data_IF_590198642249
#
_entry.id   IF_590198642249
#
_cell.length_a   1.000
_cell.length_b   1.000
_cell.length_c   1.000
_cell.angle_alpha   90.00
_cell.angle_beta   90.00
_cell.angle_gamma   90.00
#
_symmetry.space_group_name_H-M   'P 1'
#
loop_
_entity.id
_entity.type
_entity.pdbx_description
1 polymer ?
#
# COMPACT_ATOMS: atom_id res chain seq x y z
N UNK A 1 -6.21 47.25 -13.26
CA UNK A 1 -4.79 46.47 -13.46
C UNK A 1 -4.88 45.18 -12.50
N UNK A 2 -4.12 45.74 -11.31
CA UNK A 2 -3.70 45.07 -10.24
C UNK A 2 -4.52 43.48 -9.71
N UNK A 3 -5.69 43.53 -9.78
CA UNK A 3 -7.15 42.50 -9.37
C UNK A 3 -6.86 41.45 -10.73
N UNK A 4 -6.74 41.98 -11.93
CA UNK A 4 -6.36 40.86 -13.15
C UNK A 4 -5.04 40.63 -12.79
N UNK A 5 -4.21 41.09 -12.94
CA UNK A 5 -2.86 40.37 -12.73
C UNK A 5 -2.85 39.16 -11.36
N UNK A 6 -3.54 39.80 -10.54
CA UNK A 6 -3.53 38.44 -9.61
C UNK A 6 -4.17 37.36 -10.07
N UNK A 7 -5.56 37.80 -10.33
CA UNK A 7 -6.42 36.61 -11.16
C UNK A 7 -5.82 35.75 -11.90
N UNK A 8 -5.24 36.25 -13.34
CA UNK A 8 -4.23 35.59 -14.20
C UNK A 8 -2.95 34.96 -13.23
N UNK A 9 -2.52 35.27 -12.26
CA UNK A 9 -1.36 34.67 -11.28
C UNK A 9 -1.94 33.41 -10.64
N UNK A 10 -3.30 33.00 -10.22
CA UNK A 10 -4.24 32.23 -9.75
C UNK A 10 -4.42 31.21 -10.17
N UNK A 11 -4.86 31.38 -11.83
CA UNK A 11 -5.44 30.57 -12.72
C UNK A 11 -3.94 29.54 -13.29
N UNK A 12 -2.90 30.63 -13.20
CA UNK A 12 -1.77 30.19 -13.52
C UNK A 12 -0.85 28.75 -12.49
N UNK A 13 -1.64 29.25 -11.66
CA UNK A 13 -0.75 28.26 -10.39
C UNK A 13 -1.38 26.99 -10.30
N UNK A 14 -3.18 27.31 -10.30
CA UNK A 14 -3.93 26.22 -10.59
C UNK A 14 -3.69 25.33 -11.82
N UNK A 15 -3.41 25.44 -12.73
CA UNK A 15 -2.72 24.92 -13.89
C UNK A 15 -1.48 23.86 -13.35
N UNK A 16 -0.82 24.59 -12.83
CA UNK A 16 0.83 24.37 -12.09
C UNK A 16 0.36 22.91 -11.51
N UNK A 17 -0.86 23.33 -10.28
CA UNK A 17 -1.22 22.30 -9.56
C UNK A 17 -1.73 21.24 -10.66
N UNK A 18 -2.68 21.71 -10.79
CA UNK A 18 -3.39 20.13 -11.83
C UNK A 18 -2.59 19.15 -12.35
N UNK A 19 -0.98 20.04 -12.82
CA UNK A 19 -0.16 19.10 -13.72
C UNK A 19 0.37 18.43 -12.74
N UNK A 20 1.08 18.46 -11.63
CA UNK A 20 1.48 18.56 -10.54
C UNK A 20 0.67 16.81 -10.25
N UNK A 21 -0.58 17.30 -9.80
CA UNK A 21 -1.39 16.16 -9.66
C UNK A 21 -1.50 14.70 -10.61
N UNK A 22 -1.22 15.79 -11.58
CA UNK A 22 -1.61 14.25 -12.83
C UNK A 22 -0.34 13.59 -13.08
N UNK A 23 0.96 13.91 -12.53
CA UNK A 23 2.29 13.79 -12.79
C UNK A 23 2.29 12.16 -11.29
N UNK A 24 1.82 12.93 -10.11
CA UNK A 24 1.47 12.10 -8.76
C UNK A 24 0.85 10.89 -9.32
N UNK A 25 -0.44 11.08 -9.99
CA UNK A 25 -1.42 9.98 -9.75
C UNK A 25 -0.67 9.03 -10.75
N UNK A 26 -0.16 9.89 -11.99
CA UNK A 26 0.63 8.70 -12.94
C UNK A 26 1.55 7.75 -12.23
N UNK A 27 2.47 7.79 -11.37
CA UNK A 27 3.74 7.90 -10.77
C UNK A 27 2.74 6.97 -9.34
N UNK A 28 1.92 7.06 -8.72
CA UNK A 28 1.34 6.40 -7.59
C UNK A 28 0.50 4.91 -8.47
N UNK A 29 0.02 5.12 -10.14
CA UNK A 29 -0.42 4.01 -10.74
C UNK A 29 0.54 3.15 -10.80
N UNK A 30 1.99 3.54 -11.20
CA UNK A 30 3.16 2.73 -11.88
C UNK A 30 3.51 2.14 -10.59
N UNK A 31 3.79 2.28 -9.22
CA UNK A 31 3.73 2.38 -8.25
C UNK A 31 2.98 0.87 -7.74
N UNK A 32 2.10 1.43 -7.65
CA UNK A 32 0.94 0.30 -7.42
C UNK A 32 0.95 -0.76 -8.18
N UNK A 33 1.49 -1.06 -9.10
CA UNK A 33 1.07 -1.94 -10.64
C UNK A 33 2.92 -2.87 -9.76
N UNK A 34 3.38 -2.19 -9.79
CA UNK A 34 5.17 -2.82 -9.09
C UNK A 34 4.84 -3.42 -8.05
N UNK A 35 3.96 -3.12 -6.82
CA UNK A 35 3.82 -3.27 -5.40
C UNK A 35 2.64 -4.35 -5.22
N UNK A 36 1.71 -4.92 -6.27
CA UNK A 36 0.62 -5.66 -6.15
C UNK A 36 1.37 -7.15 -6.76
N UNK A 37 2.20 -7.23 -6.38
CA UNK A 37 2.72 -9.44 -6.75
C UNK A 37 1.59 -10.11 -5.74
N UNK A 38 1.31 -9.45 -4.52
CA UNK A 38 0.60 -10.74 -3.66
C UNK A 38 -0.81 -9.95 -4.05
N UNK A 39 -1.71 -9.04 -4.32
CA UNK A 39 -3.08 -8.65 -4.81
C UNK A 39 -3.29 -9.55 -5.77
N UNK A 40 -2.41 -9.98 -6.84
CA UNK A 40 -2.98 -10.44 -7.77
C UNK A 40 -2.67 -12.11 -7.50
N UNK A 41 -2.17 -12.29 -6.15
CA UNK A 41 -2.66 -13.97 -5.87
C UNK A 41 -3.97 -13.84 -5.17
N UNK A 42 -4.58 -14.98 -5.46
CA UNK A 42 -5.65 -15.30 -4.45
C UNK A 42 -5.79 -15.77 -3.54
N UNK A 43 -6.91 -15.24 -2.25
CA UNK A 43 -6.43 -14.96 -0.75
C UNK A 43 -6.10 -16.35 -0.15
N UNK A 44 -6.08 -17.52 -0.57
CA UNK A 44 -5.74 -19.01 -0.86
C UNK A 44 -4.64 -19.46 -0.80
N UNK A 45 -3.94 -18.43 -1.87
CA UNK A 45 -2.45 -18.72 -2.28
C UNK A 45 -1.46 -17.68 -0.92
N UNK A 46 -1.75 -16.72 -0.92
CA UNK A 46 -1.31 -16.03 -0.24
C UNK A 46 -1.85 -16.51 1.41
N UNK A 47 -2.50 -17.02 1.96
CA UNK A 47 -3.05 -17.15 3.16
C UNK A 47 -1.95 -19.03 3.45
N UNK A 48 -1.95 -19.83 2.14
CA UNK A 48 -1.13 -20.71 2.46
C UNK A 48 0.37 -20.28 2.67
N UNK A 49 0.91 -19.25 1.92
CA UNK A 49 2.45 -18.85 1.83
C UNK A 49 2.35 -18.46 3.31
N UNK A 50 1.62 -17.57 4.25
CA UNK A 50 1.81 -16.83 5.42
C UNK A 50 2.11 -18.52 6.52
N UNK A 51 0.96 -19.39 6.19
CA UNK A 51 1.19 -20.51 7.32
C UNK A 51 2.25 -20.96 6.79
N UNK A 52 2.91 -21.23 5.82
CA UNK A 52 4.37 -22.31 5.70
C UNK A 52 5.35 -21.38 6.46
N UNK A 53 5.24 -20.15 5.90
CA UNK A 53 6.19 -18.65 7.06
C UNK A 53 6.18 -18.82 8.21
N UNK A 54 5.35 -19.35 9.03
CA UNK A 54 5.12 -19.54 10.41
C UNK A 54 6.02 -20.69 10.88
N UNK A 55 5.94 -21.80 10.40
CA UNK A 55 6.90 -23.15 10.89
C UNK A 55 7.83 -22.54 10.55
N UNK A 56 8.53 -21.83 10.18
CA UNK A 56 10.17 -21.52 9.83
C UNK A 56 10.58 -20.11 11.60
N UNK A 57 9.33 -20.08 11.85
CA UNK A 57 9.81 -18.86 13.09
C UNK A 57 9.39 -19.10 14.10
N UNK A 58 10.56 -19.80 14.85
CA UNK A 58 10.87 -20.31 16.38
C UNK A 58 9.49 -19.54 17.21
N UNK A 59 8.96 -20.13 17.94
CA UNK A 59 7.48 -20.28 18.41
C UNK A 59 7.17 -18.87 19.02
N UNK A 60 5.98 -18.26 18.61
CA UNK A 60 5.27 -17.40 19.44
C UNK A 60 5.66 -16.79 20.85
N UNK A 61 6.43 -15.61 20.01
CA UNK A 61 6.34 -14.26 20.70
C UNK A 61 5.72 -13.27 20.38
N UNK A 62 5.02 -12.45 21.18
CA UNK A 62 4.08 -11.67 20.73
C UNK A 62 5.20 -10.11 20.07
N UNK A 63 5.91 -10.49 19.29
CA UNK A 63 7.09 -9.57 18.39
C UNK A 63 6.44 -9.15 17.21
N UNK A 64 6.41 -8.07 16.83
CA UNK A 64 5.76 -7.35 15.41
C UNK A 64 6.99 -7.61 14.46
N UNK A 65 7.81 -8.32 14.71
CA UNK A 65 9.02 -8.29 13.73
C UNK A 65 9.14 -9.46 13.16
N UNK A 66 8.23 -10.49 14.23
CA UNK A 66 7.69 -12.04 13.54
C UNK A 66 6.52 -12.12 13.00
N UNK A 67 6.31 -13.08 12.37
CA UNK A 67 5.05 -13.73 11.42
C UNK A 67 4.18 -14.53 13.05
N UNK A 68 3.19 -14.15 13.87
CA UNK A 68 2.06 -13.36 12.08
C UNK A 68 1.97 -11.98 12.05
N UNK A 69 2.50 -11.49 12.92
CA UNK A 69 1.97 -9.67 13.37
C UNK A 69 2.92 -9.11 12.10
N UNK A 70 4.42 -9.58 11.66
CA UNK A 70 4.82 -9.05 10.57
C UNK A 70 4.41 -8.80 9.17
N UNK A 71 3.23 -9.83 8.58
CA UNK A 71 2.61 -9.91 7.34
C UNK A 71 1.64 -8.45 7.72
N UNK A 72 1.29 -8.17 8.87
CA UNK A 72 0.74 -6.74 9.26
C UNK A 72 1.02 -5.58 8.76
N UNK A 73 2.53 -5.56 9.07
CA UNK A 73 3.29 -4.33 8.89
C UNK A 73 3.53 -4.16 7.36
N UNK A 74 3.49 -5.08 6.60
CA UNK A 74 4.17 -5.25 5.10
C UNK A 74 3.48 -4.02 4.23
N UNK A 75 1.98 -4.16 4.34
CA UNK A 75 1.25 -3.29 3.48
C UNK A 75 -0.19 -3.76 3.96
N UNK A 76 -1.69 -2.72 3.54
CA UNK A 76 -2.67 -3.05 3.47
C UNK A 76 -3.31 -4.29 3.31
N UNK A 77 -3.01 -4.70 2.40
CA UNK A 77 -3.22 -6.23 1.36
C UNK A 77 -2.72 -7.10 2.46
N UNK A 78 -1.74 -6.98 2.75
CA UNK A 78 -1.18 -8.46 3.72
C UNK A 78 -1.65 -8.01 5.17
N UNK A 79 -2.12 -7.09 5.77
CA UNK A 79 -2.58 -6.70 6.44
C UNK A 79 -4.02 -7.43 6.44
N UNK A 80 -4.93 -7.20 5.86
CA UNK A 80 -6.16 -7.65 5.27
C UNK A 80 -6.29 -9.09 5.07
N UNK A 81 -5.39 -10.14 4.47
CA UNK A 81 -5.07 -11.54 4.42
C UNK A 81 -4.75 -11.98 5.91
N UNK A 82 -4.15 -11.58 6.38
CA UNK A 82 -3.89 -12.14 7.80
C UNK A 82 -4.59 -11.82 8.69
N UNK A 83 -5.58 -10.79 8.47
CA UNK A 83 -6.66 -10.62 9.80
C UNK A 83 -8.15 -11.95 9.17
N UNK A 84 -7.88 -11.78 7.61
CA UNK A 84 -8.98 -13.28 7.33
C UNK A 84 -8.53 -14.20 7.36
N UNK A 85 -7.23 -14.78 7.69
CA UNK A 85 -6.87 -15.92 7.89
C UNK A 85 -6.94 -16.69 9.34
N UNK A 86 -7.72 -16.79 10.15
CA UNK A 86 -7.91 -17.59 11.47
C UNK A 86 -6.73 -18.52 11.74
N UNK A 87 -6.38 -18.91 11.22
CA UNK A 87 -5.08 -20.33 11.13
C UNK A 87 -3.86 -20.08 11.43
N UNK A 88 -3.16 -18.71 11.24
CA UNK A 88 -2.57 -17.52 11.72
C UNK A 88 -2.23 -17.17 13.05
N UNK A 89 -3.06 -17.03 13.76
CA UNK A 89 -3.04 -17.28 15.12
C UNK A 89 -3.26 -18.19 16.10
#
# INVERSE_FOLDING_TARGET
QRVSDLASAIEAHKEAINELERTKSAVQSQLNAILDPITRLPLEISSDIFLRCLHHVSESTCNTRKAPLLFMHVCHSWSNIALSTPSLW
#
